data_IF_304866007847
#
_entry.id   IF_304866007847
#
_cell.length_a   1.000
_cell.length_b   1.000
_cell.length_c   1.000
_cell.angle_alpha   90.00
_cell.angle_beta   90.00
_cell.angle_gamma   90.00
#
_symmetry.space_group_name_H-M   'P 1'
#
loop_
_entity.id
_entity.type
_entity.pdbx_description
1 polymer ?
#
# COMPACT_ATOMS: atom_id res chain seq x y z
N UNK A 1 8.49 2.10 13.32
CA UNK A 1 7.91 3.08 12.14
C UNK A 1 8.24 2.12 11.14
N UNK A 2 7.78 2.52 10.45
CA UNK A 2 7.62 1.84 8.54
C UNK A 2 7.54 3.05 7.92
N UNK A 3 8.43 3.46 6.55
CA UNK A 3 8.27 3.84 5.41
C UNK A 3 8.74 3.28 4.37
N UNK A 4 7.97 3.43 3.02
CA UNK A 4 8.05 2.78 1.89
C UNK A 4 8.08 3.61 1.12
N UNK A 5 8.46 3.80 0.41
CA UNK A 5 8.72 4.34 -1.04
C UNK A 5 9.17 3.35 -2.10
N UNK A 6 8.62 3.35 -3.68
CA UNK A 6 8.16 1.83 -4.51
C UNK A 6 7.62 3.08 -5.16
N UNK A 7 8.38 2.67 -6.92
CA UNK A 7 8.44 2.74 -8.17
C UNK A 7 7.47 1.76 -8.44
N UNK A 8 6.03 1.98 -9.15
CA UNK A 8 5.47 0.75 -9.62
C UNK A 8 5.20 0.66 -11.43
N UNK A 9 5.69 -0.68 -11.45
CA UNK A 9 6.06 -1.01 -12.76
C UNK A 9 4.37 -0.92 -13.45
N UNK A 10 3.56 -1.29 -12.85
CA UNK A 10 2.27 -1.37 -13.11
C UNK A 10 2.24 -2.96 -14.03
N UNK A 11 0.96 -3.73 -14.66
CA UNK A 11 0.80 -5.09 -14.84
C UNK A 11 1.13 -4.68 -16.12
N UNK A 12 1.92 -5.88 -17.41
CA UNK A 12 1.91 -5.97 -18.32
C UNK A 12 0.54 -6.76 -19.37
N UNK A 13 0.20 -6.62 -20.70
CA UNK A 13 0.15 -7.42 -21.33
C UNK A 13 0.27 -8.36 -21.66
N UNK A 14 -0.33 -9.95 -22.29
CA UNK A 14 0.18 -11.10 -22.39
C UNK A 14 1.70 -11.02 -23.59
N UNK A 15 1.28 -10.11 -24.69
CA UNK A 15 2.42 -9.94 -25.94
C UNK A 15 3.33 -9.27 -25.01
N UNK A 16 3.28 -8.15 -24.17
CA UNK A 16 4.55 -7.49 -23.44
C UNK A 16 5.30 -8.63 -22.44
N UNK A 17 4.35 -9.24 -21.42
CA UNK A 17 5.26 -10.29 -21.13
C UNK A 17 6.23 -11.20 -21.77
N UNK A 18 5.30 -11.77 -23.20
CA UNK A 18 6.01 -12.60 -23.18
C UNK A 18 7.10 -11.92 -23.86
N UNK A 19 7.31 -10.94 -24.51
CA UNK A 19 8.69 -10.07 -25.17
C UNK A 19 9.42 -10.02 -23.99
N UNK A 20 9.01 -9.51 -22.84
CA UNK A 20 10.17 -9.38 -21.82
C UNK A 20 9.09 -9.36 -20.20
N UNK A 21 9.00 -10.09 -19.80
CA UNK A 21 8.29 -10.18 -18.16
C UNK A 21 8.74 -9.41 -16.92
N UNK A 22 10.31 -8.77 -17.09
CA UNK A 22 11.03 -8.09 -16.49
C UNK A 22 10.64 -6.38 -16.58
N UNK A 23 9.79 -5.87 -17.54
CA UNK A 23 10.24 -4.83 -18.04
C UNK A 23 9.17 -4.19 -17.29
N UNK A 24 8.76 -2.89 -17.67
CA UNK A 24 8.06 -1.45 -17.46
C UNK A 24 7.26 -1.77 -18.05
N UNK A 25 5.68 -0.95 -17.78
CA UNK A 25 4.81 -0.64 -18.79
C UNK A 25 5.31 0.65 -19.69
N UNK A 26 5.59 0.68 -21.09
CA UNK A 26 6.38 1.44 -21.80
C UNK A 26 5.54 3.30 -21.42
N UNK A 27 4.58 3.16 -21.40
CA UNK A 27 4.00 4.81 -21.52
C UNK A 27 3.97 5.47 -19.98
N UNK A 28 4.65 4.83 -18.99
CA UNK A 28 4.44 5.17 -17.31
C UNK A 28 5.53 6.19 -17.08
N UNK A 29 6.87 6.64 -18.03
CA UNK A 29 7.30 7.13 -17.91
C UNK A 29 7.12 8.85 -17.66
N UNK A 30 6.02 9.50 -17.94
CA UNK A 30 5.13 10.52 -18.31
C UNK A 30 4.50 10.55 -16.91
N UNK A 31 3.88 9.80 -15.90
CA UNK A 31 3.03 9.70 -15.20
C UNK A 31 3.86 9.61 -13.49
N UNK A 32 5.02 8.84 -13.57
CA UNK A 32 5.76 9.40 -12.54
C UNK A 32 4.85 7.96 -11.30
N UNK A 33 4.42 7.27 -11.58
CA UNK A 33 4.02 5.97 -11.02
C UNK A 33 4.59 5.38 -9.65
N UNK A 34 4.21 5.55 -8.66
CA UNK A 34 4.70 5.32 -7.14
C UNK A 34 4.05 5.43 -5.83
N UNK A 35 4.33 4.48 -5.14
CA UNK A 35 3.46 4.51 -3.55
C UNK A 35 4.10 4.95 -2.91
N UNK A 36 3.62 5.88 -1.41
CA UNK A 36 4.30 6.26 -0.65
C UNK A 36 3.89 5.65 0.45
N UNK A 37 4.33 4.80 1.62
CA UNK A 37 3.68 4.31 2.81
C UNK A 37 3.91 4.66 4.07
N UNK A 38 3.68 5.84 4.94
CA UNK A 38 4.34 5.53 6.35
C UNK A 38 3.20 4.93 7.31
N UNK A 39 3.71 4.13 8.26
CA UNK A 39 3.08 3.40 9.13
C UNK A 39 3.84 3.40 10.88
N UNK A 40 3.18 3.56 11.29
CA UNK A 40 3.42 3.05 12.94
C UNK A 40 2.33 2.42 13.58
N UNK A 41 2.67 1.20 14.32
CA UNK A 41 1.77 0.83 15.03
C UNK A 41 2.41 -0.13 16.09
N UNK A 42 2.07 -0.44 17.15
CA UNK A 42 2.07 -0.51 18.07
C UNK A 42 1.32 -1.25 19.54
N UNK A 43 1.57 -2.51 20.23
CA UNK A 43 0.84 -2.78 20.82
C UNK A 43 1.31 -3.66 21.90
N UNK A 44 0.76 -3.20 23.06
CA UNK A 44 0.75 -3.92 24.60
C UNK A 44 -0.04 -5.72 24.55
N UNK A 45 0.50 -6.43 25.23
CA UNK A 45 -0.23 -7.88 25.20
C UNK A 45 0.27 -7.98 27.40
N UNK A 46 -0.96 -8.21 27.88
CA UNK A 46 -0.62 -8.57 29.10
C UNK A 46 -1.64 -10.04 29.53
N UNK A 47 -0.81 -10.84 30.65
CA UNK A 47 -1.20 -11.97 30.54
C UNK A 47 -1.09 -11.85 32.40
N UNK A 48 -2.37 -12.71 32.70
CA UNK A 48 -2.59 -12.83 34.12
C UNK A 48 -2.89 -14.59 34.46
N UNK A 49 -2.30 -15.31 35.05
CA UNK A 49 -2.29 -16.87 35.05
C UNK A 49 -3.59 -16.36 36.87
N UNK A 50 -5.00 -17.07 36.69
CA UNK A 50 -5.75 -17.11 37.40
C UNK A 50 -5.05 -18.74 38.44
N UNK A 51 -4.88 -19.95 38.02
CA UNK A 51 -4.27 -20.85 38.61
C UNK A 51 -3.78 -21.55 37.62
N UNK A 52 -3.39 -23.02 38.22
CA UNK A 52 -2.41 -23.80 37.42
C UNK A 52 -2.80 -24.22 35.97
N UNK A 53 -4.42 -24.11 35.55
CA UNK A 53 -5.03 -24.60 35.03
C UNK A 53 -5.84 -23.47 33.82
N UNK A 54 -5.76 -22.45 35.12
CA UNK A 54 -6.80 -20.99 33.79
C UNK A 54 -5.43 -19.30 33.53
N UNK A 55 -5.87 -18.74 32.68
CA UNK A 55 -4.90 -17.43 32.52
C UNK A 55 -6.12 -16.80 31.84
N UNK A 56 -6.00 -15.73 31.97
CA UNK A 56 -6.56 -14.15 31.64
C UNK A 56 -5.55 -13.55 30.79
N UNK A 57 -5.76 -13.08 29.59
CA UNK A 57 -5.05 -12.91 28.12
C UNK A 57 -6.09 -11.58 27.99
N UNK A 58 -5.20 -10.61 27.67
CA UNK A 58 -5.46 -9.27 26.83
C UNK A 58 -4.54 -8.65 25.87
N UNK A 59 -5.25 -7.84 24.75
CA UNK A 59 -3.84 -7.43 23.79
C UNK A 59 -4.76 -5.45 23.56
N UNK A 60 -3.77 -5.15 23.79
CA UNK A 60 -4.33 -3.35 22.86
C UNK A 60 -3.43 -3.10 22.08
N UNK A 61 -3.96 -2.17 20.99
CA UNK A 61 -2.74 -1.94 19.52
C UNK A 61 -2.86 -0.27 19.34
N UNK A 62 -2.50 0.20 19.03
CA UNK A 62 -2.86 1.18 18.32
C UNK A 62 -1.40 1.63 17.19
N UNK A 63 -2.62 2.49 15.96
CA UNK A 63 -1.62 2.53 14.86
C UNK A 63 -1.89 4.04 14.04
N UNK A 64 -1.32 4.20 13.22
CA UNK A 64 -1.15 4.76 12.41
C UNK A 64 -0.96 4.43 10.78
N UNK A 65 -1.56 5.03 9.69
CA UNK A 65 -1.25 4.80 8.07
C UNK A 65 -1.77 5.45 7.56
N UNK A 66 -0.50 6.24 6.83
CA UNK A 66 -0.72 6.90 5.65
C UNK A 66 -0.35 6.34 3.87
N UNK A 67 -1.26 6.58 3.22
CA UNK A 67 -0.45 6.02 2.00
C UNK A 67 -0.87 7.20 0.63
N UNK A 68 -0.14 7.62 0.03
CA UNK A 68 -0.40 8.16 -0.99
C UNK A 68 0.01 7.43 -2.26
N UNK A 69 -0.77 7.29 -3.32
CA UNK A 69 -0.69 6.57 -4.32
C UNK A 69 -0.77 7.32 -6.10
N UNK A 70 0.20 7.69 -6.92
CA UNK A 70 0.25 7.86 -8.07
C UNK A 70 -0.07 7.16 -8.98
N UNK A 71 -1.07 7.13 -9.20
CA UNK A 71 -1.64 6.30 -10.89
C UNK A 71 -1.12 6.78 -12.20
N UNK A 72 -1.58 5.97 -13.02
CA UNK A 72 -1.31 6.45 -15.30
C UNK A 72 -2.39 7.48 -15.03
N UNK A 73 -3.35 7.81 -14.50
CA UNK A 73 -4.28 8.16 -14.56
C UNK A 73 -4.28 9.91 -15.89
N UNK A 74 -4.52 10.11 -16.82
CA UNK A 74 -4.39 10.91 -17.62
C UNK A 74 -5.27 12.17 -17.13
N UNK A 75 -4.30 13.19 -16.94
CA UNK A 75 -4.88 14.38 -16.23
C UNK A 75 -6.34 14.55 -17.21
N UNK A 76 -6.42 14.90 -18.32
CA UNK A 76 -7.61 15.01 -19.09
C UNK A 76 -9.02 14.21 -18.31
N UNK A 77 -8.02 13.22 -17.93
CA UNK A 77 -9.41 11.57 -17.35
C UNK A 77 -9.61 12.57 -15.84
N UNK A 78 -8.44 12.88 -14.90
CA UNK A 78 -8.42 13.69 -14.10
C UNK A 78 -9.37 14.64 -13.08
N UNK A 79 -9.84 15.45 -14.39
CA UNK A 79 -10.40 17.09 -15.18
C UNK A 79 -11.87 16.77 -15.60
N UNK A 80 -12.16 15.56 -16.11
CA UNK A 80 -13.62 15.71 -16.40
C UNK A 80 -14.53 15.40 -15.74
N UNK A 81 -14.49 14.98 -14.74
CA UNK A 81 -15.59 14.74 -13.91
C UNK A 81 -15.46 15.62 -12.71
N UNK A 82 -16.11 16.29 -12.43
CA UNK A 82 -16.27 17.16 -10.76
C UNK A 82 -16.36 16.15 -9.33
N UNK A 83 -17.06 15.17 -9.63
CA UNK A 83 -17.08 14.17 -8.92
C UNK A 83 -15.77 12.19 -8.73
N UNK A 84 -14.62 13.07 -9.35
CA UNK A 84 -13.92 11.92 -9.10
C UNK A 84 -13.54 11.37 -7.49
N UNK A 85 -13.53 10.10 -7.08
CA UNK A 85 -13.39 9.75 -5.51
C UNK A 85 -11.72 10.17 -5.69
N UNK A 86 -11.46 11.20 -4.85
CA UNK A 86 -10.06 11.22 -3.90
C UNK A 86 -9.65 10.00 -2.41
#
# INVERSE_FOLDING_TARGET
YVKIHADDPQGLTHDQWNANPKQQVPFLKQFNVRKDIEQTQTGVTWSKPINDKNELYAMAYLGNRQVTQYQSIPKSTQEASINHAG
#
